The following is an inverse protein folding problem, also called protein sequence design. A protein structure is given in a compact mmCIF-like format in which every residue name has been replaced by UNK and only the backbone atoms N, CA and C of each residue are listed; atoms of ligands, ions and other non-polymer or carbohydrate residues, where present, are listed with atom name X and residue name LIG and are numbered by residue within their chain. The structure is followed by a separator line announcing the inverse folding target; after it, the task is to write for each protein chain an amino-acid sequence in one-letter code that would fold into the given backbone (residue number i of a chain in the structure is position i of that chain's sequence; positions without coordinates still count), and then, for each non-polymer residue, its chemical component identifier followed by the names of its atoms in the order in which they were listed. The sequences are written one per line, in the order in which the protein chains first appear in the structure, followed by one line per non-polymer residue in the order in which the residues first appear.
data_IF_113736957762
#
_entry.id   IF_113736957762
#
_cell.length_a   1.000
_cell.length_b   1.000
_cell.length_c   1.000
_cell.angle_alpha   90.00
_cell.angle_beta   90.00
_cell.angle_gamma   90.00
#
_symmetry.space_group_name_H-M   'P 1'
#
loop_
_entity.id
_entity.type
_entity.pdbx_description
1 polymer ?
#
# COMPACT_ATOMS: atom_id res chain seq x y z
N UNK A 1 -9.55 43.97 -16.10
CA UNK A 1 -9.81 43.30 -14.79
C UNK A 1 -9.64 42.06 -14.98
N UNK A 2 -7.94 41.48 -14.90
CA UNK A 2 -8.18 39.99 -15.10
C UNK A 2 -8.65 39.52 -14.19
N UNK A 3 -9.45 38.56 -14.34
CA UNK A 3 -9.89 37.13 -13.41
C UNK A 3 -8.97 36.28 -12.95
N UNK A 4 -8.68 36.73 -11.80
CA UNK A 4 -8.03 35.65 -11.15
C UNK A 4 -8.79 33.67 -11.25
N UNK A 5 -8.17 33.15 -11.73
CA UNK A 5 -8.71 31.71 -11.61
C UNK A 5 -7.88 31.35 -10.17
N UNK A 6 -9.07 30.55 -9.30
CA UNK A 6 -8.81 30.35 -8.21
C UNK A 6 -7.48 29.59 -8.07
N UNK A 7 -6.25 29.75 -7.33
CA UNK A 7 -4.72 29.51 -7.41
C UNK A 7 -5.07 27.78 -7.05
N UNK A 8 -4.63 27.02 -8.20
CA UNK A 8 -5.21 25.47 -8.19
C UNK A 8 -3.85 24.99 -6.68
N UNK A 9 -5.01 24.33 -5.58
CA UNK A 9 -4.24 24.48 -4.42
C UNK A 9 -3.71 22.35 -4.87
N UNK A 10 -2.54 22.33 -4.90
CA UNK A 10 -2.25 21.05 -5.04
C UNK A 10 -2.78 20.29 -6.69
N UNK A 11 -1.94 19.17 -6.96
CA UNK A 11 -2.02 18.69 -8.11
C UNK A 11 -3.45 18.19 -8.22
N UNK A 12 -3.99 17.53 -9.43
CA UNK A 12 -5.37 17.41 -9.19
C UNK A 12 -5.17 15.57 -9.22
N UNK A 13 -5.41 14.73 -8.44
CA UNK A 13 -5.58 13.34 -8.22
C UNK A 13 -5.72 12.30 -8.97
N UNK A 14 -7.09 13.01 -10.17
CA UNK A 14 -7.24 11.83 -11.35
C UNK A 14 -6.33 12.35 -12.79
N UNK A 15 -5.06 13.16 -12.50
CA UNK A 15 -4.19 12.84 -13.76
C UNK A 15 -3.59 11.68 -13.32
N UNK A 16 -3.60 11.21 -14.70
CA UNK A 16 -2.62 9.97 -14.68
C UNK A 16 -1.03 10.37 -14.78
N UNK A 17 -0.60 11.22 -15.66
CA UNK A 17 0.32 11.97 -15.52
C UNK A 17 0.53 12.68 -14.88
N UNK A 18 1.21 13.02 -13.66
CA UNK A 18 1.13 14.65 -12.30
C UNK A 18 2.51 15.31 -12.43
N UNK A 19 3.15 14.33 -13.23
CA UNK A 19 4.64 14.63 -12.99
C UNK A 19 5.23 14.99 -14.82
N UNK A 20 4.77 16.18 -14.98
CA UNK A 20 5.46 16.56 -16.12
C UNK A 20 7.24 15.95 -16.52
N UNK A 21 7.17 15.51 -17.58
CA UNK A 21 8.65 14.57 -18.09
C UNK A 21 8.92 13.38 -17.49
N UNK A 22 7.67 12.84 -16.34
CA UNK A 22 8.01 11.66 -15.98
C UNK A 22 6.78 10.86 -16.48
N UNK A 23 6.73 9.97 -16.95
CA UNK A 23 5.49 9.16 -17.84
C UNK A 23 5.44 8.14 -17.01
N UNK A 24 6.69 7.68 -15.90
CA UNK A 24 6.73 6.26 -15.58
C UNK A 24 5.94 6.83 -14.27
N UNK A 25 5.46 8.07 -13.61
CA UNK A 25 5.30 8.15 -12.22
C UNK A 25 3.85 8.65 -12.57
N UNK A 26 2.84 7.39 -11.77
CA UNK A 26 1.34 7.63 -12.78
C UNK A 26 0.55 7.75 -10.67
N UNK A 27 -0.57 8.63 -10.53
CA UNK A 27 -1.54 8.63 -9.94
C UNK A 27 -2.35 7.47 -9.82
N UNK A 28 -1.70 6.37 -9.10
CA UNK A 28 -1.94 4.44 -9.17
C UNK A 28 -3.76 4.74 -9.56
N UNK A 29 -4.50 5.26 -8.25
CA UNK A 29 -5.96 4.69 -8.58
C UNK A 29 -6.21 4.81 -9.69
N UNK A 30 -5.67 5.83 -11.08
CA UNK A 30 -6.19 6.11 -12.19
C UNK A 30 -6.15 4.96 -13.31
N UNK A 31 -4.94 4.11 -12.58
CA UNK A 31 -4.65 2.51 -13.68
C UNK A 31 -5.56 1.27 -12.81
N UNK A 32 -6.14 1.38 -11.98
CA UNK A 32 -6.94 0.33 -11.70
C UNK A 32 -7.88 0.04 -12.23
N UNK A 33 -7.60 -1.20 -12.63
CA UNK A 33 -9.23 -1.51 -13.48
C UNK A 33 -9.62 -2.73 -12.28
N UNK A 34 -9.77 -3.38 -11.60
CA UNK A 34 -9.81 -4.56 -10.65
C UNK A 34 -10.54 -4.11 -9.26
N UNK A 35 -11.68 -4.37 -9.00
CA UNK A 35 -12.78 -4.43 -8.01
C UNK A 35 -11.91 -4.68 -6.57
N UNK A 36 -11.69 -5.30 -6.53
CA UNK A 36 -10.46 -5.70 -5.02
C UNK A 36 -9.10 -5.05 -4.63
N UNK A 37 -9.23 -4.41 -5.68
CA UNK A 37 -7.56 -3.42 -5.03
C UNK A 37 -8.53 -1.98 -5.08
N UNK A 38 -8.13 -1.48 -3.77
CA UNK A 38 -8.99 0.11 -3.70
C UNK A 38 -7.27 0.89 -3.36
N UNK A 39 -7.14 2.00 -3.78
CA UNK A 39 -6.25 2.85 -3.64
C UNK A 39 -6.60 4.34 -3.57
N UNK A 40 -5.94 5.28 -2.46
CA UNK A 40 -6.31 6.31 -2.21
C UNK A 40 -5.99 7.53 -2.80
N UNK A 41 -6.40 8.32 -2.98
CA UNK A 41 -5.81 9.50 -3.67
C UNK A 41 -4.24 10.11 -3.30
N UNK A 42 -3.43 10.82 -4.46
CA UNK A 42 -2.19 10.88 -4.29
C UNK A 42 -1.39 10.16 -4.32
N UNK A 43 -1.63 8.78 -3.71
CA UNK A 43 -0.85 7.47 -4.20
C UNK A 43 -0.05 7.02 -5.44
N UNK A 44 1.31 7.38 -5.76
CA UNK A 44 1.96 6.92 -7.04
C UNK A 44 2.46 5.70 -6.89
N UNK A 45 2.88 5.37 -7.98
CA UNK A 45 3.88 4.09 -8.60
C UNK A 45 4.87 4.65 -9.80
N UNK A 46 5.99 4.66 -9.43
CA UNK A 46 6.93 5.14 -10.18
C UNK A 46 7.70 3.29 -10.85
N UNK A 47 7.44 3.37 -12.04
CA UNK A 47 7.97 2.11 -13.14
C UNK A 47 8.29 2.64 -14.32
N UNK A 48 9.20 2.18 -14.72
CA UNK A 48 9.52 2.51 -16.02
C UNK A 48 8.99 1.55 -17.48
N UNK A 49 8.06 0.89 -17.00
CA UNK A 49 7.62 0.06 -17.67
C UNK A 49 6.24 0.34 -18.13
N UNK A 50 5.69 1.66 -16.89
CA UNK A 50 4.82 2.64 -17.01
C UNK A 50 3.79 1.94 -15.90
N UNK A 51 2.68 2.66 -14.77
CA UNK A 51 2.32 2.78 -13.80
C UNK A 51 0.92 1.44 -14.18
N UNK A 52 0.72 1.57 -14.99
CA UNK A 52 -0.53 -0.07 -15.52
C UNK A 52 0.28 -1.13 -15.07
N UNK A 53 1.51 -1.41 -15.31
CA UNK A 53 2.14 -2.81 -14.48
C UNK A 53 1.91 -3.37 -13.13
N UNK A 54 1.29 -2.03 -12.08
CA UNK A 54 1.18 -2.62 -11.22
C UNK A 54 0.14 -3.80 -11.20
N UNK A 55 -0.95 -3.58 -11.49
CA UNK A 55 -1.66 -4.79 -11.33
C UNK A 55 -1.11 -5.93 -11.72
N UNK A 56 -0.02 -6.32 -12.23
CA UNK A 56 0.52 -7.41 -12.35
C UNK A 56 1.56 -7.78 -11.66
N UNK A 57 2.15 -6.72 -10.40
CA UNK A 57 2.68 -7.42 -9.45
C UNK A 57 1.99 -7.57 -8.19
N UNK A 58 0.38 -7.83 -8.30
CA UNK A 58 -0.22 -8.16 -7.69
C UNK A 58 -0.72 -9.62 -7.58
N UNK A 59 0.11 -10.56 -7.04
CA UNK A 59 0.17 -12.11 -7.53
C UNK A 59 -0.98 -12.67 -6.52
N UNK A 60 -1.15 -13.67 -7.24
CA UNK A 60 -2.07 -14.61 -6.78
C UNK A 60 -3.46 -14.16 -6.05
N UNK A 61 -3.87 -13.15 -6.55
CA UNK A 61 -5.35 -12.46 -6.39
C UNK A 61 -6.52 -12.74 -7.15
N UNK A 62 -6.76 -13.80 -6.34
CA UNK A 62 -8.60 -14.40 -7.63
C UNK A 62 -9.79 -13.54 -6.75
N UNK A 63 -10.61 -13.63 -7.50
CA UNK A 63 -11.90 -12.55 -7.14
C UNK A 63 -12.32 -13.94 -6.40
N UNK A 64 -12.81 -15.27 -6.39
CA UNK A 64 -13.27 -16.24 -5.76
C UNK A 64 -12.80 -16.62 -4.06
N UNK A 65 -11.21 -15.64 -4.00
CA UNK A 65 -11.00 -16.19 -2.20
C UNK A 65 -11.32 -15.10 -2.13
N UNK A 66 -11.81 -13.70 -2.55
CA UNK A 66 -12.96 -12.60 -1.54
C UNK A 66 -11.78 -11.58 -0.90
N UNK A 67 -10.24 -11.29 -0.81
CA UNK A 67 -9.28 -10.80 -0.07
C UNK A 67 -9.12 -9.85 -0.66
N UNK A 68 -9.00 -8.75 -0.41
CA UNK A 68 -9.16 -7.36 -0.70
C UNK A 68 -7.41 -6.59 -0.44
N UNK A 69 -6.40 -5.83 -1.47
CA UNK A 69 -5.58 -5.23 -1.42
C UNK A 69 -6.01 -3.40 -1.42
N UNK A 70 -5.97 -2.71 0.04
CA UNK A 70 -6.34 -1.77 -0.02
C UNK A 70 -5.19 -0.80 0.42
N UNK A 71 -4.71 0.58 -0.21
CA UNK A 71 -3.47 1.39 -0.30
C UNK A 71 -4.33 2.61 0.08
N UNK A 72 -4.12 3.10 1.37
CA UNK A 72 -4.07 4.50 1.55
C UNK A 72 -3.62 6.11 0.58
N UNK A 73 -3.96 6.75 1.02
CA UNK A 73 -3.43 7.78 0.83
C UNK A 73 -2.07 7.90 0.91
N UNK A 74 -1.40 9.30 -0.14
CA UNK A 74 0.03 9.85 -0.51
C UNK A 74 1.25 8.66 -0.04
N UNK A 75 0.78 7.55 -0.63
CA UNK A 75 1.40 6.42 -0.62
C UNK A 75 2.89 6.57 -1.72
N UNK A 76 3.79 6.26 -1.32
CA UNK A 76 5.17 6.05 -2.69
C UNK A 76 5.38 5.00 -2.69
N UNK A 77 5.22 4.37 -4.15
CA UNK A 77 5.50 3.10 -4.01
C UNK A 77 6.43 3.11 -5.13
N UNK A 78 7.44 2.18 -5.22
CA UNK A 78 8.81 2.15 -5.99
C UNK A 78 8.38 0.84 -7.09
N UNK A 79 8.79 1.03 -8.31
CA UNK A 79 9.07 -0.35 -8.91
C UNK A 79 8.82 -1.75 -8.60
N UNK A 80 8.57 -2.49 -9.18
CA UNK A 80 8.70 -4.10 -8.54
C UNK A 80 8.20 -3.78 -7.05
N UNK A 81 7.75 -3.62 -6.66
CA UNK A 81 7.07 -3.85 -5.60
C UNK A 81 5.70 -5.00 -5.35
N UNK A 82 5.89 -5.97 -4.90
CA UNK A 82 4.96 -7.09 -5.05
C UNK A 82 3.77 -7.08 -3.84
N UNK A 83 2.79 -7.65 -4.51
CA UNK A 83 1.77 -7.83 -2.87
C UNK A 83 1.88 -9.05 -3.41
N UNK A 84 1.67 -10.13 -2.59
CA UNK A 84 1.21 -12.01 -2.43
C UNK A 84 -0.21 -11.62 -1.89
N UNK A 85 -1.10 -12.39 -2.55
CA UNK A 85 -2.28 -12.27 -2.06
C UNK A 85 -2.73 -13.74 -1.89
N UNK A 86 -3.90 -14.20 -1.09
CA UNK A 86 -4.33 -15.70 -0.03
C UNK A 86 -4.46 -16.37 -1.16
N UNK A 87 -4.39 -16.55 -2.60
CA UNK A 87 -4.75 -17.25 -3.43
C UNK A 87 -3.17 -17.71 -3.87
N UNK A 88 -2.17 -17.58 -2.75
CA UNK A 88 -1.01 -18.63 -2.78
C UNK A 88 -0.90 -19.31 -1.81
N UNK A 89 -1.91 -19.04 -1.07
CA UNK A 89 -1.78 -20.02 0.25
C UNK A 89 -2.02 -21.46 0.25
N UNK A 90 -1.66 -22.22 0.57
CA UNK A 90 -1.33 -23.85 0.12
C UNK A 90 -1.96 -24.56 1.59
N UNK A 91 -2.92 -25.42 1.67
CA UNK A 91 -3.37 -26.41 2.53
C UNK A 91 -2.17 -26.91 3.58
N UNK A 92 -2.03 -26.92 4.71
CA UNK A 92 -0.74 -27.26 5.48
C UNK A 92 -1.02 -28.43 6.23
N UNK A 93 -2.28 -28.53 6.59
CA UNK A 93 -3.10 -29.39 7.30
C UNK A 93 -2.44 -30.84 7.31
N UNK A 94 -2.23 -31.24 5.64
CA UNK A 94 -1.58 -32.70 5.41
C UNK A 94 0.04 -32.87 5.48
N UNK A 95 -0.01 -34.23 5.32
CA UNK A 95 1.50 -34.39 4.63
C UNK A 95 1.90 -33.69 3.46
N UNK A 96 1.44 -33.44 2.62
CA UNK A 96 1.91 -32.72 1.21
C UNK A 96 1.16 -31.18 1.45
N UNK A 97 1.78 -30.38 0.82
CA UNK A 97 1.36 -29.18 0.48
C UNK A 97 1.04 -29.19 -0.88
N UNK A 98 1.61 -30.09 -1.93
CA UNK A 98 1.23 -29.82 -3.38
C UNK A 98 -0.70 -30.19 -3.92
N UNK A 99 -1.21 -29.56 -4.23
CA UNK A 99 -2.44 -29.28 -5.06
C UNK A 99 -3.02 -30.63 -5.57
N UNK A 100 -3.18 -31.48 -5.54
CA UNK A 100 -3.35 -32.78 -6.65
C UNK A 100 -5.06 -32.54 -6.77
N UNK A 101 -5.74 -31.69 -5.91
CA UNK A 101 -7.47 -31.54 -6.62
C UNK A 101 -7.24 -30.77 -7.54
N UNK A 102 -6.12 -29.63 -8.25
CA UNK A 102 -6.13 -28.85 -9.09
C UNK A 102 -5.92 -29.54 -10.49
N UNK A 103 -5.59 -30.89 -10.57
CA UNK A 103 -4.94 -31.49 -11.71
C UNK A 103 -6.18 -32.19 -12.16
N UNK A 104 -7.22 -32.66 -11.75
CA UNK A 104 -8.49 -33.50 -11.69
C UNK A 104 -7.89 -34.66 -11.39
N UNK A 105 -8.71 -35.53 -12.84
CA UNK A 105 -8.72 -37.17 -13.18
C UNK A 105 -8.45 -37.92 -12.00
N UNK A 106 -9.89 -37.94 -11.00
CA UNK A 106 -9.64 -38.28 -9.56
C UNK A 106 -8.71 -38.11 -8.61
N UNK A 107 -7.84 -36.72 -8.76
CA UNK A 107 -7.10 -36.56 -8.14
C UNK A 107 -7.99 -34.94 -7.10
N UNK A 108 -9.11 -35.21 -7.63
CA UNK A 108 -9.93 -33.94 -7.23
C UNK A 108 -11.00 -34.20 -5.82
N UNK A 109 -10.51 -35.91 -5.69
CA UNK A 109 -11.33 -36.33 -4.27
C UNK A 109 -9.94 -35.82 -2.75
N UNK A 110 -9.00 -35.27 -3.44
CA UNK A 110 -8.11 -35.06 -2.33
C UNK A 110 -8.66 -33.28 -2.11
N UNK A 111 -9.62 -32.75 -2.40
CA UNK A 111 -9.48 -31.13 -2.14
C UNK A 111 -9.86 -30.78 -0.62
N UNK A 112 -9.27 -30.13 -0.54
CA UNK A 112 -9.15 -29.35 0.96
C UNK A 112 -10.50 -29.26 0.98
N UNK A 113 -11.06 -29.04 2.40
CA UNK A 113 -12.04 -27.97 3.12
C UNK A 113 -11.66 -26.67 2.77
N UNK A 114 -12.87 -25.50 3.34
CA UNK A 114 -12.63 -24.04 2.52
C UNK A 114 -11.55 -24.02 3.68
N UNK A 115 -12.05 -24.47 5.69
CA UNK A 115 -11.25 -24.10 6.35
C UNK A 115 -9.97 -24.65 6.56
N UNK A 116 -9.41 -25.48 5.50
CA UNK A 116 -8.26 -26.08 5.71
C UNK A 116 -7.12 -24.67 4.83
N UNK A 117 -7.55 -23.97 4.16
CA UNK A 117 -6.72 -22.73 3.95
C UNK A 117 -6.70 -21.89 4.39
N UNK A 118 -5.38 -21.13 4.79
CA UNK A 118 -4.75 -19.92 5.43
C UNK A 118 -4.93 -18.78 5.05
N UNK A 119 -6.72 -18.35 5.20
CA UNK A 119 -6.76 -16.71 5.00
C UNK A 119 -6.64 -16.00 5.94
N UNK A 120 -5.37 -15.00 5.53
CA UNK A 120 -5.16 -14.29 6.52
C UNK A 120 -6.03 -12.78 6.06
N UNK A 121 -7.22 -12.82 5.59
CA UNK A 121 -8.04 -11.35 5.16
C UNK A 121 -7.03 -10.28 4.53
N UNK A 122 -7.94 -9.28 4.41
CA UNK A 122 -7.19 -8.03 3.30
C UNK A 122 -5.78 -7.92 3.87
N UNK A 123 -4.83 -7.51 2.84
CA UNK A 123 -4.05 -6.60 2.28
C UNK A 123 -4.00 -5.34 2.67
N UNK A 124 -3.17 -5.15 3.72
CA UNK A 124 -3.66 -3.43 3.88
C UNK A 124 -2.85 -2.26 4.15
N UNK A 125 -2.14 -1.54 3.60
CA UNK A 125 -1.21 0.25 3.34
C UNK A 125 -1.92 1.09 4.04
N UNK A 126 -1.39 1.66 4.98
CA UNK A 126 -1.92 2.64 5.77
C UNK A 126 -1.73 4.52 4.91
N UNK A 127 -2.16 5.27 5.19
CA UNK A 127 -1.87 6.52 4.63
C UNK A 127 -0.26 7.35 4.63
N UNK A 128 0.65 8.07 4.18
CA UNK A 128 1.72 8.35 3.94
C UNK A 128 2.75 6.98 4.12
N UNK A 129 2.89 5.92 3.07
CA UNK A 129 3.83 4.74 3.13
C UNK A 129 4.44 4.80 1.95
N UNK A 130 5.67 4.78 2.46
CA UNK A 130 6.90 4.32 1.62
C UNK A 130 7.11 3.28 1.29
N UNK A 131 7.18 2.66 -0.06
CA UNK A 131 7.60 1.08 -0.33
C UNK A 131 8.93 1.14 -1.18
N UNK A 132 9.96 0.73 -0.60
CA UNK A 132 10.98 0.62 -1.77
C UNK A 132 11.01 -0.21 -2.88
N UNK A 133 11.57 -0.24 -3.45
CA UNK A 133 12.50 -1.18 -4.83
C UNK A 133 12.18 -2.61 -4.65
N UNK A 134 11.48 -3.19 -5.46
CA UNK A 134 11.16 -4.34 -5.27
C UNK A 134 10.99 -5.48 -3.73
N UNK A 135 10.27 -4.33 -2.78
CA UNK A 135 10.29 -5.11 -1.60
C UNK A 135 8.55 -6.33 -1.62
N UNK A 136 8.39 -6.75 -1.00
CA UNK A 136 7.26 -8.07 -1.32
C UNK A 136 6.62 -7.65 -0.28
N UNK A 137 5.56 -7.84 0.31
CA UNK A 137 3.96 -7.92 0.92
C UNK A 137 3.55 -9.29 1.19
N UNK A 138 3.61 -10.03 2.40
CA UNK A 138 2.44 -10.95 2.17
C UNK A 138 1.32 -11.22 2.76
N UNK A 139 -0.06 -12.19 2.43
CA UNK A 139 -0.68 -11.91 2.70
C UNK A 139 -1.34 -11.87 3.46
N UNK A 140 -2.71 -10.94 3.63
CA UNK A 140 -3.35 -10.23 5.40
C UNK A 140 -2.32 -9.14 5.93
N UNK A 141 -1.25 -9.18 5.48
CA UNK A 141 -0.13 -7.87 6.10
C UNK A 141 -0.88 -6.19 5.97
N UNK A 142 -1.02 -5.77 7.68
CA UNK A 142 -1.13 -4.64 7.54
C UNK A 142 0.10 -3.46 8.01
N UNK A 143 -0.24 -2.73 7.18
CA UNK A 143 1.40 -1.65 7.25
C UNK A 143 0.80 0.02 7.27
N UNK A 144 1.04 0.17 8.94
CA UNK A 144 0.57 1.19 9.29
C UNK A 144 1.15 2.40 8.49
N UNK A 145 0.73 3.89 9.14
CA UNK A 145 0.44 4.68 8.58
C UNK A 145 2.14 6.10 8.53
N UNK A 146 2.44 6.37 7.59
CA UNK A 146 4.04 6.75 7.65
C UNK A 146 5.18 5.63 7.87
N UNK A 147 4.86 4.27 7.76
CA UNK A 147 5.65 3.37 7.20
C UNK A 147 6.57 3.23 6.38
N UNK A 148 7.70 3.07 6.55
CA UNK A 148 9.15 2.66 5.67
C UNK A 148 9.14 1.37 5.48
N UNK A 149 9.12 0.79 3.87
CA UNK A 149 9.25 -0.16 3.82
C UNK A 149 10.74 -0.32 2.94
N UNK A 150 11.82 -1.11 3.53
CA UNK A 150 12.99 -0.60 2.32
C UNK A 150 13.62 -1.58 1.71
N UNK A 151 13.85 -1.44 0.68
CA UNK A 151 13.94 -2.05 -0.85
C UNK A 151 14.11 -3.56 -0.07
N UNK A 152 14.13 -4.40 -1.28
CA UNK A 152 14.18 -6.06 -1.38
C UNK A 152 13.71 -6.05 -0.17
N UNK A 153 13.10 -6.05 0.52
CA UNK A 153 12.35 -6.54 2.00
C UNK A 153 11.09 -7.39 1.75
N UNK A 154 10.89 -8.29 2.82
CA UNK A 154 9.69 -9.26 2.09
C UNK A 154 9.03 -9.24 4.04
N UNK A 155 7.75 -8.96 3.71
CA UNK A 155 6.74 -8.58 4.82
C UNK A 155 6.43 -9.35 5.20
N UNK A 156 6.68 -10.18 6.54
CA UNK A 156 5.56 -11.33 6.59
C UNK A 156 4.83 -11.03 7.97
N UNK A 157 4.95 -9.60 8.70
CA UNK A 157 4.24 -9.48 9.43
C UNK A 157 3.54 -8.24 9.58
N UNK A 158 2.75 -7.70 10.48
CA UNK A 158 2.41 -6.03 10.07
C UNK A 158 3.41 -5.49 10.80
N UNK A 159 3.46 -3.88 10.04
CA UNK A 159 4.27 -2.91 10.28
C UNK A 159 3.43 -1.62 11.37
N UNK A 160 4.15 -1.49 12.25
CA UNK A 160 3.83 -0.23 13.08
C UNK A 160 3.40 1.18 12.28
N UNK A 161 2.90 1.54 13.01
CA UNK A 161 3.17 3.27 12.20
C UNK A 161 4.37 4.01 12.34
N UNK A 162 4.83 4.60 11.53
CA UNK A 162 5.97 5.15 11.02
C UNK A 162 7.11 4.49 11.86
N UNK A 163 6.80 3.09 11.79
CA UNK A 163 7.81 2.03 11.57
C UNK A 163 8.82 2.17 10.53
N UNK A 164 10.12 1.77 10.55
CA UNK A 164 10.97 1.72 9.63
C UNK A 164 11.37 0.24 9.23
N UNK A 165 11.40 -0.62 8.53
CA UNK A 165 11.47 -1.67 8.35
C UNK A 165 11.96 -2.55 7.00
N UNK A 166 13.20 -3.57 7.16
CA UNK A 166 13.80 -4.11 6.11
C UNK A 166 14.40 -5.64 6.72
N UNK A 167 14.75 -6.33 5.26
CA UNK A 167 15.38 -7.56 5.29
C UNK A 167 14.62 -8.38 4.63
N UNK A 168 14.94 -9.52 4.97
CA UNK A 168 13.99 -10.69 4.86
C UNK A 168 14.32 -12.09 5.68
N UNK A 169 13.07 -12.08 6.56
CA UNK A 169 12.04 -11.47 6.90
C UNK A 169 12.22 -10.02 7.44
N UNK A 170 11.28 -9.34 6.86
CA UNK A 170 11.69 -8.20 7.71
C UNK A 170 11.21 -7.72 9.04
N UNK A 171 12.33 -7.05 9.44
CA UNK A 171 11.91 -6.75 11.01
C UNK A 171 12.18 -5.24 10.74
N UNK A 172 11.93 -4.80 12.55
CA UNK A 172 11.58 -3.40 12.57
C UNK A 172 13.43 -2.72 13.02
N UNK A 173 13.82 -1.93 11.97
CA UNK A 173 15.05 -1.38 12.20
C UNK A 173 15.14 0.19 13.52
N UNK A 174 14.04 0.51 12.81
CA UNK A 174 13.70 2.08 14.15
C UNK A 174 12.47 2.67 13.77
N UNK A 175 11.93 3.28 14.78
CA UNK A 175 11.08 4.22 14.86
C UNK A 175 11.17 5.67 13.95
N UNK A 176 10.32 6.27 13.13
CA UNK A 176 10.79 7.26 12.81
C UNK A 176 10.35 8.45 14.03
N UNK A 177 10.03 8.61 14.56
CA UNK A 177 9.89 9.34 15.90
C UNK A 177 9.52 8.68 16.82
N UNK A 178 9.61 9.18 18.24
CA UNK A 178 8.85 8.84 19.34
C UNK A 178 7.91 8.63 19.41
N UNK A 179 7.37 7.58 20.23
CA UNK A 179 5.91 7.29 20.21
C UNK A 179 4.06 8.35 20.79
N UNK A 180 5.04 9.21 21.47
CA UNK A 180 3.95 10.22 21.73
C UNK A 180 4.01 11.35 20.64
N UNK A 181 4.90 11.19 19.57
CA UNK A 181 4.82 11.87 18.20
C UNK A 181 4.32 11.60 17.28
N UNK A 182 4.42 9.82 17.62
CA UNK A 182 3.61 9.15 16.66
C UNK A 182 2.28 9.16 16.93
N UNK A 183 1.79 8.69 18.39
CA UNK A 183 0.27 8.83 18.42
C UNK A 183 -0.56 10.38 18.57
N UNK A 184 0.58 11.34 18.11
CA UNK A 184 -0.21 12.89 17.90
C UNK A 184 -0.49 12.93 16.49
N UNK A 185 0.46 11.93 15.43
CA UNK A 185 0.22 12.33 14.18
C UNK A 185 -0.69 11.24 13.64
N UNK A 186 -0.73 9.90 14.34
CA UNK A 186 -2.37 9.27 13.48
C UNK A 186 -3.10 9.96 14.29
N UNK A 187 -3.24 10.78 15.49
CA UNK A 187 -5.01 11.58 15.68
C UNK A 187 -5.22 12.34 14.80
N UNK A 188 -4.24 13.33 14.29
CA UNK A 188 -4.09 14.52 13.57
C UNK A 188 -4.93 13.93 12.64
N UNK A 189 -3.84 12.88 11.47
CA UNK A 189 -4.38 12.39 10.12
C UNK A 189 -4.59 13.24 9.60
N UNK A 190 -3.87 13.88 8.99
CA UNK A 190 -3.83 15.00 7.99
C UNK A 190 -3.67 14.98 6.37
N UNK A 191 -3.44 13.12 6.32
CA UNK A 191 -4.02 12.81 5.21
C UNK A 191 -5.30 13.17 4.85
N UNK A 192 -6.45 12.92 6.21
CA UNK A 192 -7.81 13.01 5.63
C UNK A 192 -8.04 14.75 5.72
N UNK A 193 -7.08 15.38 5.60
CA UNK A 193 -7.57 16.89 5.14
C UNK A 193 -8.18 16.69 4.17
N UNK A 194 -9.17 18.23 3.49
CA UNK A 194 -8.85 18.56 2.41
C UNK A 194 -7.53 19.52 1.61
N UNK A 195 -7.71 19.16 0.45
CA UNK A 195 -6.12 19.56 0.03
C UNK A 195 -6.40 20.97 0.30
N UNK A 196 -6.94 22.02 -0.01
CA UNK A 196 -6.33 23.36 0.50
C UNK A 196 -6.09 23.06 1.70
N UNK A 197 -6.48 22.21 2.99
CA UNK A 197 -5.61 22.27 4.45
C UNK A 197 -4.43 21.89 4.20
N UNK A 198 -4.18 20.73 3.40
CA UNK A 198 -2.82 20.29 3.23
C UNK A 198 -2.29 21.34 3.03
N UNK A 199 -2.10 21.84 1.76
CA UNK A 199 -1.60 23.12 0.99
C UNK A 199 -0.96 24.21 1.98
N UNK A 200 -2.13 24.64 2.77
CA UNK A 200 -1.87 25.87 3.57
C UNK A 200 -0.87 24.81 4.47
N UNK A 201 -0.85 23.81 4.96
CA UNK A 201 0.27 23.58 6.22
C UNK A 201 1.02 22.55 5.77
N UNK A 202 1.66 22.34 4.01
CA UNK A 202 2.83 22.04 3.81
C UNK A 202 4.02 21.77 4.38
N UNK A 203 4.48 23.07 4.47
CA UNK A 203 5.55 23.43 5.49
C UNK A 203 5.59 23.06 6.71
N UNK A 204 4.31 22.69 7.46
CA UNK A 204 4.63 22.19 8.55
C UNK A 204 4.58 20.39 8.53
N UNK A 205 3.92 19.84 7.64
CA UNK A 205 3.96 18.68 7.21
C UNK A 205 5.04 18.31 7.02
N UNK A 206 5.73 18.59 5.89
CA UNK A 206 7.44 18.19 5.18
C UNK A 206 8.40 18.87 6.41
N UNK A 207 8.40 19.54 6.93
CA UNK A 207 9.17 20.41 8.30
C UNK A 207 9.12 19.64 9.35
N UNK A 208 8.51 18.59 10.04
CA UNK A 208 7.75 18.14 11.13
C UNK A 208 7.23 19.02 12.21
N UNK A 209 6.52 20.14 11.68
CA UNK A 209 6.72 20.82 13.45
C UNK A 209 5.31 20.35 14.18
N UNK A 210 5.13 19.71 14.67
CA UNK A 210 4.27 19.04 15.02
C UNK A 210 3.20 20.15 15.93
N UNK A 211 3.62 20.64 16.65
CA UNK A 211 2.96 21.91 17.42
C UNK A 211 2.02 22.82 16.17
N UNK A 212 2.36 23.40 15.22
CA UNK A 212 1.59 23.76 13.97
C UNK A 212 0.68 22.75 13.74
N UNK A 213 0.99 21.61 13.45
CA UNK A 213 0.03 20.84 13.10
C UNK A 213 -0.93 20.60 13.97
N UNK A 214 -1.20 20.44 15.32
CA UNK A 214 -2.01 20.23 16.23
C UNK A 214 -2.92 21.54 16.58
N UNK A 215 -2.39 22.81 15.93
CA UNK A 215 -2.98 24.10 16.13
C UNK A 215 -3.87 24.71 14.62
N UNK A 216 -3.28 23.14 13.69
CA UNK A 216 -4.11 23.93 12.38
C UNK A 216 -6.19 23.31 12.77
N UNK A 217 -6.72 24.51 12.52
CA UNK A 217 -8.22 24.41 12.58
C UNK A 217 -8.77 23.75 11.88
#
# INVERSE_FOLDING_TARGET
MPTHSPSQQGPNPNDKSPLKGFPQVGFLKNFISRDNIIVGDYTYYDDPAGPERFESNVLYHFDFIGDKLIIGKFCAIARDVKFIMNGANHSVSGFSTYPFYIFGNGWEKATPKPEDFPFKGDTCVGHDVWIGYNATIMPGVKIGHGAIIASQSVVTKDVPPYAVVGGNPAAIIKLRFEQTVIDKLVAIAWWDWPIEKITQHLSAIAGAELTKLQQAD
#
